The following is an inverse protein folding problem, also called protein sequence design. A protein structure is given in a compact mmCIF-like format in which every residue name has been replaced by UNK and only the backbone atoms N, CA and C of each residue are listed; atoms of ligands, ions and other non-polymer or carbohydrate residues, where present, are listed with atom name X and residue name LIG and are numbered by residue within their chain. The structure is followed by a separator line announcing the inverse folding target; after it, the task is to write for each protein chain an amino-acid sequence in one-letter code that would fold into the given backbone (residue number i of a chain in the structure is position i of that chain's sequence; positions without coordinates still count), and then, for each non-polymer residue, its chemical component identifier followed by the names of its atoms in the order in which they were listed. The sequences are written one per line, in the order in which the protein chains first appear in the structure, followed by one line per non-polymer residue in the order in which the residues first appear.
data_IF_265972148436
#
_entry.id   IF_265972148436
#
_cell.length_a   1.000
_cell.length_b   1.000
_cell.length_c   1.000
_cell.angle_alpha   90.00
_cell.angle_beta   90.00
_cell.angle_gamma   90.00
#
_symmetry.space_group_name_H-M   'P 1'
#
loop_
_entity.id
_entity.type
_entity.pdbx_description
1 polymer ?
#
# COMPACT_ATOMS: atom_id res chain seq x y z
N UNK A 1 5.15 12.36 12.15
CA UNK A 1 5.68 10.96 11.06
C UNK A 1 5.64 11.74 10.19
N UNK A 2 6.21 11.69 9.18
CA UNK A 2 6.45 12.16 7.48
C UNK A 2 6.73 11.30 6.64
N UNK A 3 5.23 11.50 5.97
CA UNK A 3 4.79 10.58 4.52
C UNK A 3 4.99 10.90 3.49
N UNK A 4 5.43 10.40 2.32
CA UNK A 4 5.68 10.87 1.12
C UNK A 4 4.25 10.01 0.49
N UNK A 5 3.49 10.48 -0.66
CA UNK A 5 2.86 9.69 -1.25
C UNK A 5 3.10 10.36 -2.79
N UNK A 6 3.33 8.96 -3.67
CA UNK A 6 3.63 8.66 -4.99
C UNK A 6 2.16 8.37 -5.81
N UNK A 7 2.46 8.56 -7.15
CA UNK A 7 1.17 7.65 -7.82
C UNK A 7 1.36 8.19 -9.23
N UNK A 8 1.00 7.69 -10.04
CA UNK A 8 0.62 7.77 -11.44
C UNK A 8 0.12 9.48 -11.57
N UNK A 9 -0.11 9.94 -12.68
CA UNK A 9 -1.54 10.74 -13.04
C UNK A 9 -2.68 10.51 -13.10
N UNK A 10 -3.81 10.90 -11.98
CA UNK A 10 -5.15 10.55 -12.06
C UNK A 10 -5.44 9.21 -11.20
N UNK A 11 -4.11 8.79 -10.07
CA UNK A 11 -4.43 8.18 -8.97
C UNK A 11 -5.18 8.36 -7.58
N UNK A 12 -5.52 9.84 -7.62
CA UNK A 12 -6.55 10.26 -6.34
C UNK A 12 -5.40 10.43 -5.24
N UNK A 13 -3.39 10.64 -5.46
CA UNK A 13 -2.97 10.51 -4.36
C UNK A 13 -3.12 12.16 -4.07
N UNK A 14 -3.52 13.28 -4.01
CA UNK A 14 -3.68 14.03 -3.86
C UNK A 14 -4.81 14.59 -2.73
N UNK A 15 -6.11 13.73 -3.11
CA UNK A 15 -7.52 13.66 -2.56
C UNK A 15 -6.84 12.54 -1.21
N UNK A 16 -6.14 11.35 -1.11
CA UNK A 16 -5.98 10.44 -0.20
C UNK A 16 -4.91 11.68 0.72
N UNK A 17 -4.04 12.76 0.28
CA UNK A 17 -3.46 13.45 1.14
C UNK A 17 -3.87 14.31 2.06
N UNK A 18 -4.94 15.11 1.23
CA UNK A 18 -6.36 15.54 1.62
C UNK A 18 -6.46 15.15 2.93
N UNK A 19 -7.46 13.66 2.47
CA UNK A 19 -8.16 12.70 3.63
C UNK A 19 -6.86 12.52 4.70
N UNK A 20 -5.84 11.94 4.59
CA UNK A 20 -4.96 12.08 5.80
C UNK A 20 -4.81 12.93 6.44
N UNK A 21 -4.44 14.25 5.96
CA UNK A 21 -3.73 15.36 6.53
C UNK A 21 -5.22 15.64 7.51
N UNK A 22 -6.63 15.71 7.34
CA UNK A 22 -7.94 15.74 8.00
C UNK A 22 -8.52 14.47 9.19
N UNK A 23 -7.49 13.25 8.83
CA UNK A 23 -7.64 11.97 9.80
C UNK A 23 -6.68 12.20 11.04
N UNK A 24 -5.82 12.66 10.61
CA UNK A 24 -4.33 12.55 11.62
C UNK A 24 -3.70 13.72 11.72
N UNK A 25 -3.96 14.61 12.58
CA UNK A 25 -3.32 15.91 12.61
C UNK A 25 -1.68 16.17 12.66
N UNK A 26 -1.38 14.72 13.72
CA UNK A 26 0.25 14.99 13.92
C UNK A 26 1.10 14.47 12.75
N UNK A 27 0.30 14.03 11.48
CA UNK A 27 0.85 13.55 9.88
C UNK A 27 1.19 14.54 9.34
N UNK A 28 2.36 14.50 8.82
CA UNK A 28 3.14 15.57 8.06
C UNK A 28 2.79 14.51 6.76
N UNK A 29 2.43 15.07 5.59
CA UNK A 29 2.16 14.32 4.36
C UNK A 29 2.40 15.11 3.04
N UNK A 30 3.68 14.40 2.21
CA UNK A 30 3.91 15.34 1.19
C UNK A 30 3.59 14.73 -0.09
N UNK A 31 2.40 15.64 -0.69
CA UNK A 31 1.87 15.24 -2.09
C UNK A 31 3.18 14.85 -3.22
N UNK A 32 3.27 13.86 -3.65
CA UNK A 32 4.28 13.43 -5.05
C UNK A 32 5.87 14.42 -4.53
N UNK A 33 6.60 14.23 -3.78
CA UNK A 33 7.46 15.18 -3.84
C UNK A 33 9.06 14.18 -4.89
N UNK A 34 9.30 15.45 -5.16
CA UNK A 34 10.59 15.05 -6.17
C UNK A 34 11.81 14.25 -5.59
N UNK A 35 12.32 13.57 -6.51
CA UNK A 35 13.25 12.56 -5.83
C UNK A 35 14.19 12.92 -5.42
N UNK A 36 14.74 14.06 -5.41
CA UNK A 36 15.31 14.21 -4.67
C UNK A 36 15.23 14.84 -3.41
N UNK A 37 14.20 15.79 -3.12
CA UNK A 37 13.15 15.38 -2.14
C UNK A 37 13.09 14.36 -0.91
N UNK A 38 12.61 13.08 -1.83
CA UNK A 38 12.74 11.88 -1.48
C UNK A 38 13.72 11.04 -0.85
N UNK A 39 14.96 11.63 -1.50
CA UNK A 39 16.30 11.21 -1.30
C UNK A 39 17.09 11.62 0.11
N UNK A 40 16.71 13.00 -0.15
CA UNK A 40 17.26 14.00 1.16
C UNK A 40 16.25 14.12 2.08
N UNK A 41 14.96 14.14 2.15
CA UNK A 41 13.96 13.89 2.67
C UNK A 41 14.36 12.75 3.56
N UNK A 42 13.58 13.15 5.39
CA UNK A 42 13.54 11.80 6.06
C UNK A 42 12.62 11.53 6.40
N UNK A 43 11.99 10.51 5.18
CA UNK A 43 10.63 10.43 5.06
C UNK A 43 10.39 9.02 5.98
N UNK A 44 9.15 8.74 7.37
CA UNK A 44 9.21 7.69 7.94
C UNK A 44 8.41 6.04 7.01
N UNK A 45 7.53 6.58 6.25
CA UNK A 45 6.76 5.75 5.27
C UNK A 45 7.24 6.48 4.03
N UNK A 46 6.96 5.34 2.75
CA UNK A 46 6.67 6.30 1.50
C UNK A 46 5.51 5.66 0.58
N UNK A 47 4.55 5.69 0.41
CA UNK A 47 3.17 5.53 -0.29
C UNK A 47 3.05 5.60 -1.84
N UNK A 48 2.38 4.48 -2.32
CA UNK A 48 2.68 4.44 -3.86
C UNK A 48 1.45 4.06 -4.29
N UNK A 49 0.60 5.11 -4.76
CA UNK A 49 -1.00 4.80 -5.48
C UNK A 49 -0.80 3.69 -6.35
N UNK A 50 -1.85 2.72 -5.96
CA UNK A 50 -1.96 1.65 -7.23
C UNK A 50 -2.85 2.02 -8.43
N UNK A 51 -2.91 1.16 -9.23
CA UNK A 51 -3.90 1.16 -10.69
C UNK A 51 -4.74 0.73 -10.49
N UNK A 52 -5.26 0.32 -10.07
CA UNK A 52 -6.60 -0.63 -9.31
C UNK A 52 -8.04 -0.07 -10.01
N UNK A 53 -8.31 1.70 -10.37
CA UNK A 53 -9.34 2.16 -10.73
C UNK A 53 -9.50 1.84 -11.94
N UNK A 54 -10.96 1.49 -12.40
CA UNK A 54 -10.87 1.33 -13.69
C UNK A 54 -10.85 2.85 -15.12
N UNK A 55 -10.05 2.41 -15.93
CA UNK A 55 -9.98 3.08 -16.83
C UNK A 55 -8.29 3.41 -17.08
N UNK A 56 -7.75 3.24 -16.67
CA UNK A 56 -6.66 3.14 -16.69
C UNK A 56 -5.70 3.31 -17.54
N UNK A 57 -4.93 3.88 -18.22
CA UNK A 57 -4.16 4.17 -19.50
C UNK A 57 -3.09 3.64 -19.84
N UNK A 58 -2.37 3.44 -20.54
CA UNK A 58 -0.89 2.85 -20.81
C UNK A 58 0.03 3.95 -20.52
N UNK A 59 -0.20 5.07 -20.60
CA UNK A 59 0.50 6.31 -20.17
C UNK A 59 0.88 6.35 -18.11
N UNK A 60 -0.43 5.99 -17.78
CA UNK A 60 -0.58 5.61 -16.25
C UNK A 60 0.02 4.47 -15.78
N UNK A 61 0.09 3.83 -16.97
CA UNK A 61 0.95 2.17 -16.40
C UNK A 61 2.72 2.50 -16.62
N UNK A 62 2.83 3.57 -17.42
CA UNK A 62 3.90 3.46 -17.98
C UNK A 62 4.74 4.65 -16.51
N UNK A 63 4.32 5.61 -16.50
CA UNK A 63 4.42 6.44 -15.61
C UNK A 63 4.73 6.07 -13.78
N UNK A 64 3.86 4.72 -13.32
CA UNK A 64 4.04 3.89 -12.00
C UNK A 64 5.29 2.97 -12.51
N UNK A 65 5.07 2.37 -13.29
CA UNK A 65 6.47 1.84 -13.58
C UNK A 65 7.81 2.39 -13.62
N UNK A 66 7.58 3.99 -13.79
CA UNK A 66 8.61 4.78 -13.85
C UNK A 66 8.97 4.78 -12.55
N UNK A 67 8.34 5.33 -12.09
CA UNK A 67 7.96 5.48 -10.16
C UNK A 67 9.05 4.64 -9.59
N UNK A 68 8.50 3.25 -10.00
CA UNK A 68 8.71 2.05 -9.42
C UNK A 68 10.31 1.82 -9.41
N UNK A 69 10.56 1.84 -10.68
CA UNK A 69 12.13 1.85 -11.36
C UNK A 69 12.89 3.03 -10.54
N UNK A 70 12.21 3.72 -10.21
CA UNK A 70 13.29 5.16 -9.61
C UNK A 70 13.55 4.98 -8.32
N UNK A 71 12.10 4.52 -7.40
CA UNK A 71 12.29 4.04 -6.13
C UNK A 71 13.23 2.51 -5.87
N UNK A 72 13.42 1.79 -6.60
CA UNK A 72 13.67 0.42 -6.47
C UNK A 72 15.72 1.17 -6.53
N UNK A 73 15.92 2.15 -7.76
CA UNK A 73 17.14 2.65 -7.98
C UNK A 73 18.00 3.40 -7.07
N UNK A 74 16.87 4.54 -6.08
CA UNK A 74 17.14 4.83 -5.12
C UNK A 74 17.32 4.03 -3.74
N UNK A 75 16.64 2.73 -3.90
CA UNK A 75 16.77 1.88 -2.90
C UNK A 75 15.73 2.64 -1.75
N UNK A 76 14.79 2.62 -2.21
CA UNK A 76 13.96 3.61 -0.84
C UNK A 76 12.35 2.39 -0.59
N UNK A 77 12.44 2.08 0.14
CA UNK A 77 11.48 1.15 0.59
C UNK A 77 10.04 1.86 0.26
N UNK A 78 8.92 1.16 -0.29
CA UNK A 78 7.65 1.82 -0.89
C UNK A 78 6.77 0.63 -0.26
N UNK A 79 5.50 0.88 0.08
CA UNK A 79 4.10 0.49 0.07
C UNK A 79 2.93 0.58 -0.70
N UNK A 80 2.52 -0.19 -1.31
CA UNK A 80 1.10 -0.10 -2.85
C UNK A 80 0.10 0.07 -1.98
N UNK A 81 -0.78 1.71 -2.36
CA UNK A 81 -1.73 1.43 -1.52
C UNK A 81 -3.09 1.48 -2.54
N UNK A 82 -4.01 0.42 -2.32
CA UNK A 82 -4.95 -0.56 -3.52
C UNK A 82 -5.80 0.20 -2.74
N UNK A 83 -7.41 0.35 -3.74
CA UNK A 83 -8.74 1.10 -3.51
C UNK A 83 -9.38 1.44 -4.64
N UNK A 84 -10.63 1.16 -5.15
CA UNK A 84 -11.34 1.81 -6.53
C UNK A 84 -11.99 2.82 -6.01
N UNK A 85 -12.46 3.46 -4.48
CA UNK A 85 -13.13 4.28 -3.91
C UNK A 85 -11.90 5.17 -3.09
N UNK A 86 -11.93 6.24 -2.90
CA UNK A 86 -11.32 7.28 -1.93
C UNK A 86 -11.38 6.97 0.04
N UNK A 87 -12.36 6.31 0.23
CA UNK A 87 -12.74 5.44 1.57
C UNK A 87 -11.97 4.34 1.72
N UNK A 88 -12.16 3.90 0.92
CA UNK A 88 -10.99 2.23 0.61
C UNK A 88 -9.59 2.42 0.24
N UNK A 89 -8.85 3.86 -0.33
CA UNK A 89 -7.65 3.96 0.03
C UNK A 89 -6.99 4.63 1.14
N UNK A 90 -8.28 5.29 1.90
CA UNK A 90 -7.91 6.08 3.05
C UNK A 90 -7.71 4.99 4.00
N UNK A 91 -8.40 3.99 4.04
CA UNK A 91 -8.44 2.52 5.18
C UNK A 91 -7.78 2.29 4.76
N UNK A 92 -6.92 1.49 3.66
CA UNK A 92 -5.72 1.21 3.20
C UNK A 92 -4.29 1.68 3.16
N UNK A 93 -4.72 3.23 3.25
CA UNK A 93 -3.13 4.28 3.75
C UNK A 93 -3.02 3.61 5.12
N UNK A 94 -4.40 4.42 5.95
CA UNK A 94 -3.90 4.09 7.39
C UNK A 94 -3.65 2.85 8.15
N UNK A 95 -4.14 1.61 7.26
CA UNK A 95 -3.49 0.27 7.77
C UNK A 95 -1.52 0.23 7.62
N UNK A 96 -1.16 0.84 6.60
CA UNK A 96 0.01 0.76 6.14
C UNK A 96 1.33 2.12 7.26
N UNK A 97 0.20 2.90 7.60
CA UNK A 97 0.63 3.83 8.65
C UNK A 97 0.95 3.68 9.82
N UNK A 98 0.12 2.87 10.31
CA UNK A 98 -0.19 2.73 11.58
C UNK A 98 -1.28 0.92 11.56
N UNK A 99 -0.22 0.14 11.34
CA UNK A 99 -0.23 -1.51 11.41
C UNK A 99 -0.92 -1.84 12.80
N UNK A 100 -2.03 -1.37 12.96
CA UNK A 100 -2.71 -2.31 14.28
C UNK A 100 -1.92 -3.35 14.45
N UNK A 101 -1.37 -3.40 15.47
CA UNK A 101 -0.98 -5.22 16.76
C UNK A 101 -2.09 -5.77 16.72
N UNK A 102 -2.66 -6.27 15.53
CA UNK A 102 -3.27 -7.79 15.34
C UNK A 102 -2.33 -8.44 15.79
N UNK A 103 -2.31 -9.87 16.49
CA UNK A 103 -1.24 -10.73 16.57
C UNK A 103 -0.90 -11.29 15.42
N UNK A 104 0.57 -11.47 14.61
CA UNK A 104 0.87 -11.56 13.59
C UNK A 104 0.00 -13.11 13.19
N UNK A 105 0.14 -12.91 11.96
CA UNK A 105 -0.60 -14.61 11.32
C UNK A 105 0.07 -15.38 11.94
N UNK A 106 -0.18 -16.29 12.96
CA UNK A 106 0.64 -17.34 13.62
C UNK A 106 0.83 -18.27 12.33
N UNK A 107 1.83 -18.22 11.24
CA UNK A 107 1.84 -18.72 10.12
C UNK A 107 4.05 -19.76 10.74
N UNK A 108 3.15 -20.61 10.89
CA UNK A 108 4.63 -21.08 11.77
C UNK A 108 4.99 -22.17 10.87
N UNK A 109 4.52 -22.08 9.64
CA UNK A 109 4.63 -23.40 8.46
C UNK A 109 5.88 -22.81 7.51
N UNK A 110 6.64 -23.36 7.04
CA UNK A 110 8.43 -22.99 6.40
C UNK A 110 7.72 -22.84 4.96
N UNK A 111 7.25 -22.38 4.63
CA UNK A 111 6.94 -22.19 2.68
C UNK A 111 8.23 -22.37 2.37
N UNK A 112 8.88 -23.08 1.84
CA UNK A 112 9.88 -23.79 1.19
C UNK A 112 9.83 -23.50 -0.27
N UNK A 113 8.79 -22.93 -0.91
CA UNK A 113 8.63 -23.03 -1.92
C UNK A 113 6.93 -21.92 -2.28
N UNK A 114 7.46 -21.23 -2.43
CA UNK A 114 6.27 -19.79 -2.75
C UNK A 114 5.32 -19.90 -3.62
N UNK A 115 5.48 -21.11 -4.47
CA UNK A 115 4.41 -21.69 -5.53
C UNK A 115 3.91 -22.97 -5.41
N UNK A 116 3.63 -23.42 -3.86
CA UNK A 116 3.02 -24.83 -3.99
C UNK A 116 1.68 -24.84 -4.29
N UNK A 117 0.81 -25.59 -5.04
CA UNK A 117 -0.62 -25.39 -4.97
C UNK A 117 -1.04 -26.07 -3.58
N UNK A 118 -0.37 -27.01 -3.09
CA UNK A 118 -1.38 -27.44 -1.69
C UNK A 118 -1.54 -26.16 -0.93
N UNK A 119 -0.37 -25.83 -0.56
CA UNK A 119 -0.45 -24.43 0.26
C UNK A 119 -1.38 -23.47 0.13
N UNK A 120 -1.34 -23.18 -1.41
CA UNK A 120 -2.27 -21.88 -1.57
C UNK A 120 -3.91 -22.39 -1.58
N UNK A 121 -3.77 -23.25 -1.98
CA UNK A 121 -5.34 -24.24 -1.81
C UNK A 121 -5.84 -24.15 0.27
N UNK A 122 -4.83 -24.71 0.75
CA UNK A 122 -5.04 -24.47 2.49
C UNK A 122 -5.58 -23.01 2.68
N UNK A 123 -4.14 -21.88 2.18
CA UNK A 123 -4.58 -20.59 2.70
C UNK A 123 -5.48 -20.08 2.14
N UNK A 124 -6.12 -20.60 0.77
CA UNK A 124 -7.29 -19.89 0.06
C UNK A 124 -8.32 -20.70 1.13
N UNK A 125 -8.79 -21.48 1.47
CA UNK A 125 -9.56 -22.40 2.20
C UNK A 125 -9.90 -21.85 3.49
N UNK A 126 -8.75 -21.88 4.59
CA UNK A 126 -8.40 -21.15 5.85
C UNK A 126 -9.47 -19.77 5.53
N UNK A 127 -8.91 -18.97 4.29
CA UNK A 127 -9.69 -17.37 4.18
C UNK A 127 -11.10 -17.34 4.27
N UNK A 128 -11.68 -18.41 3.54
CA UNK A 128 -13.00 -18.47 2.99
C UNK A 128 -13.98 -19.11 4.44
N UNK A 129 -13.13 -19.33 5.16
CA UNK A 129 -13.55 -20.26 5.97
C UNK A 129 -13.66 -19.66 7.80
N UNK A 130 -13.16 -18.13 7.47
CA UNK A 130 -12.74 -17.13 8.35
C UNK A 130 -13.77 -16.29 8.02
N UNK A 131 -13.85 -15.77 6.27
CA UNK A 131 -14.74 -15.01 6.09
C UNK A 131 -16.30 -15.50 6.51
N UNK A 132 -16.70 -16.79 6.81
CA UNK A 132 -17.39 -17.44 7.04
C UNK A 132 -18.39 -17.06 8.60
N UNK A 133 -17.00 -17.06 8.55
CA UNK A 133 -17.29 -17.08 10.78
C UNK A 133 -17.25 -15.97 11.39
N UNK A 134 -16.95 -15.00 10.16
CA UNK A 134 -17.36 -13.64 11.30
C UNK A 134 -16.32 -13.38 12.07
N UNK A 135 -14.97 -14.30 11.72
CA UNK A 135 -13.76 -14.33 13.17
C UNK A 135 -12.56 -13.93 12.68
N UNK A 136 -11.56 -12.48 13.12
CA UNK A 136 -10.30 -12.63 12.55
C UNK A 136 -9.84 -14.10 12.55
N UNK A 137 -8.86 -13.66 11.71
CA UNK A 137 -7.96 -15.58 11.42
C UNK A 137 -7.34 -15.42 12.58
N UNK A 138 -6.96 -16.45 13.45
CA UNK A 138 -6.30 -16.88 14.05
C UNK A 138 -4.87 -16.56 14.38
#
# INVERSE_FOLDING_TARGET
MRIAILGAPATGKTALVSALASHVDTLQVSDAPSPDTLQTGRYDRVLLMGLDRPGTTPAQQAADAALRAQLAAMGVAFAVVYGREERERLRAALRLIDPQDGPAPRWTGVCEKCADPECEFQLFTALKSSKVAGRPPA
#
